data_IF_394651907464
#
_entry.id   IF_394651907464
#
_cell.length_a   1.000
_cell.length_b   1.000
_cell.length_c   1.000
_cell.angle_alpha   90.00
_cell.angle_beta   90.00
_cell.angle_gamma   90.00
#
_symmetry.space_group_name_H-M   'P 1'
#
loop_
_entity.id
_entity.type
_entity.pdbx_description
1 polymer ?
#
# COMPACT_ATOMS: atom_id res chain seq x y z
N UNK A 1 -0.61 18.18 -23.15
CA UNK A 1 0.25 17.01 -22.07
C UNK A 1 2.57 17.13 -22.49
N UNK A 2 2.84 16.76 -21.57
CA UNK A 2 4.22 17.22 -21.18
C UNK A 2 4.59 15.83 -21.77
N UNK A 3 5.37 15.53 -22.65
CA UNK A 3 6.79 14.29 -22.80
C UNK A 3 7.97 14.76 -22.68
N UNK A 4 8.58 14.30 -21.10
CA UNK A 4 9.75 14.55 -21.16
C UNK A 4 10.37 13.00 -20.24
N UNK A 5 11.29 13.29 -19.93
CA UNK A 5 12.42 12.18 -19.41
C UNK A 5 13.02 12.68 -17.81
N UNK A 6 13.09 11.60 -17.49
CA UNK A 6 13.49 12.12 -15.73
C UNK A 6 15.38 12.40 -16.03
N UNK A 7 15.92 13.61 -16.25
CA UNK A 7 17.17 13.84 -15.89
C UNK A 7 18.10 13.06 -15.30
N UNK A 8 17.85 12.44 -14.43
CA UNK A 8 18.49 11.60 -13.41
C UNK A 8 18.81 10.34 -13.86
N UNK A 9 17.44 9.70 -14.33
CA UNK A 9 17.37 8.09 -14.97
C UNK A 9 17.02 7.92 -16.66
N UNK A 10 16.77 8.73 -17.12
CA UNK A 10 16.22 8.88 -18.56
C UNK A 10 14.51 8.38 -18.59
N UNK A 11 13.89 7.81 -17.53
CA UNK A 11 12.59 7.29 -17.26
C UNK A 11 11.32 8.40 -18.25
N UNK A 12 10.77 7.82 -19.46
CA UNK A 12 9.70 8.96 -19.60
C UNK A 12 8.54 9.00 -19.19
N UNK A 13 8.05 10.22 -18.53
CA UNK A 13 6.86 10.92 -18.20
C UNK A 13 5.92 11.13 -19.36
N UNK A 14 4.65 10.55 -18.84
CA UNK A 14 3.34 11.95 -20.16
C UNK A 14 2.98 12.32 -18.65
N UNK A 15 2.73 13.46 -18.15
CA UNK A 15 2.28 14.46 -17.59
C UNK A 15 1.42 15.43 -18.34
N UNK A 16 0.43 15.49 -17.05
CA UNK A 16 -0.86 16.58 -17.53
C UNK A 16 0.22 17.96 -17.91
N UNK A 17 -0.65 19.00 -18.29
CA UNK A 17 0.46 20.55 -18.51
C UNK A 17 -0.33 21.37 -16.88
N UNK A 18 -0.91 20.99 -16.28
CA UNK A 18 -1.27 21.70 -14.90
C UNK A 18 -0.43 21.13 -13.96
N UNK A 19 0.75 20.09 -14.21
CA UNK A 19 1.68 20.40 -13.06
C UNK A 19 3.10 20.73 -13.58
N UNK A 20 3.41 21.62 -14.99
CA UNK A 20 4.20 22.43 -15.59
C UNK A 20 5.09 23.36 -14.69
N UNK A 21 5.95 23.15 -14.53
CA UNK A 21 6.92 24.12 -13.18
C UNK A 21 6.94 24.00 -11.97
N UNK A 22 5.79 22.74 -11.64
CA UNK A 22 6.20 22.22 -10.47
C UNK A 22 7.61 21.18 -9.87
N UNK A 23 8.03 20.64 -9.48
CA UNK A 23 9.04 19.86 -8.58
C UNK A 23 8.19 18.78 -7.98
N UNK A 24 8.91 17.52 -8.44
CA UNK A 24 8.60 16.44 -8.00
C UNK A 24 9.03 14.91 -7.75
N UNK A 25 9.28 14.05 -7.61
CA UNK A 25 10.32 12.80 -7.39
C UNK A 25 9.91 12.10 -8.65
N UNK A 26 11.05 11.50 -9.20
CA UNK A 26 10.98 10.69 -10.23
C UNK A 26 10.19 9.45 -9.64
N UNK A 27 9.29 8.67 -10.54
CA UNK A 27 8.87 7.28 -9.70
C UNK A 27 9.77 6.08 -9.79
N UNK A 28 10.97 6.13 -10.89
CA UNK A 28 11.57 5.09 -11.02
C UNK A 28 13.09 5.53 -10.07
N UNK A 29 13.46 6.56 -9.98
CA UNK A 29 15.02 6.88 -8.97
C UNK A 29 14.74 7.46 -7.92
N UNK A 30 13.57 8.60 -7.99
CA UNK A 30 13.38 8.78 -6.78
C UNK A 30 14.27 10.38 -6.30
N UNK A 31 14.50 10.65 -7.54
CA UNK A 31 15.19 12.09 -7.79
C UNK A 31 14.64 13.29 -7.80
N UNK A 32 14.94 13.94 -6.97
CA UNK A 32 13.64 15.58 -7.61
C UNK A 32 13.89 16.23 -8.82
N UNK A 33 12.80 16.36 -9.36
CA UNK A 33 12.92 16.71 -11.04
C UNK A 33 12.20 18.04 -11.03
N UNK A 34 12.23 18.91 -11.41
CA UNK A 34 10.83 20.12 -12.49
C UNK A 34 10.72 19.91 -13.56
N UNK A 35 9.20 19.50 -13.83
CA UNK A 35 8.64 18.99 -14.75
C UNK A 35 8.62 20.58 -15.73
N UNK A 36 9.19 20.37 -17.23
CA UNK A 36 9.45 21.46 -18.06
C UNK A 36 8.12 22.36 -17.89
N UNK A 37 8.04 24.03 -17.75
CA UNK A 37 7.04 24.49 -17.99
C UNK A 37 7.13 24.81 -19.89
N UNK A 38 5.70 24.63 -20.42
CA UNK A 38 5.48 25.07 -21.62
C UNK A 38 5.70 26.52 -21.89
N UNK A 39 6.84 26.77 -22.75
CA UNK A 39 7.11 28.30 -22.15
C UNK A 39 8.55 29.10 -22.31
N UNK A 40 9.30 27.75 -21.30
CA UNK A 40 10.64 28.34 -21.30
C UNK A 40 11.14 27.52 -22.60
N UNK A 41 11.43 28.37 -23.53
CA UNK A 41 12.44 28.23 -25.14
C UNK A 41 13.68 27.78 -24.27
N UNK A 42 13.99 26.94 -25.12
CA UNK A 42 15.39 26.02 -24.63
C UNK A 42 16.51 26.92 -24.51
N UNK A 43 17.57 26.84 -23.89
CA UNK A 43 18.72 27.44 -24.35
C UNK A 43 19.26 27.52 -25.59
N UNK A 44 19.25 28.67 -26.24
CA UNK A 44 19.91 28.87 -27.41
C UNK A 44 21.04 28.20 -27.48
N UNK A 45 21.06 27.28 -28.42
CA UNK A 45 22.51 26.50 -28.71
C UNK A 45 23.64 27.69 -28.65
N UNK A 46 24.66 27.29 -27.89
CA UNK A 46 25.41 28.33 -28.40
C UNK A 46 26.33 27.61 -29.57
N UNK A 47 26.49 28.64 -30.21
CA UNK A 47 26.74 28.05 -32.05
C UNK A 47 28.47 28.05 -32.00
N UNK A 48 28.06 27.19 -32.09
CA UNK A 48 29.27 26.06 -32.65
C UNK A 48 30.60 26.49 -33.67
N UNK A 49 31.56 26.13 -33.22
CA UNK A 49 32.85 26.80 -34.08
C UNK A 49 32.76 26.15 -35.78
N UNK A 50 32.67 27.15 -37.03
CA UNK A 50 32.76 26.52 -38.13
C UNK A 50 33.71 25.87 -38.19
N UNK A 51 33.99 24.51 -38.55
CA UNK A 51 34.63 23.35 -38.96
C UNK A 51 35.09 23.55 -39.98
N UNK A 52 36.21 23.60 -41.07
CA UNK A 52 36.59 23.62 -42.38
C UNK A 52 36.06 22.39 -43.41
N UNK A 53 35.20 22.65 -44.33
CA UNK A 53 34.93 21.34 -45.05
C UNK A 53 35.75 20.33 -45.56
N UNK A 54 35.20 19.71 -45.57
CA UNK A 54 36.03 18.46 -46.05
C UNK A 54 36.77 18.10 -47.33
N UNK A 55 36.76 18.70 -48.15
CA UNK A 55 37.72 18.62 -49.72
C UNK A 55 39.04 18.79 -48.86
N UNK A 56 39.38 18.98 -48.72
CA UNK A 56 41.37 19.00 -48.31
C UNK A 56 41.73 17.28 -47.53
N UNK A 57 40.84 17.10 -46.92
CA UNK A 57 41.18 15.40 -46.44
C UNK A 57 41.68 14.78 -47.38
N UNK A 58 41.12 14.52 -48.68
CA UNK A 58 40.88 13.02 -49.67
C UNK A 58 42.39 13.02 -50.39
N UNK A 59 43.35 13.75 -50.04
CA UNK A 59 44.55 13.99 -50.66
C UNK A 59 46.24 13.04 -49.90
N UNK A 60 45.63 12.70 -48.58
CA UNK A 60 46.75 12.48 -47.90
C UNK A 60 46.99 10.99 -47.42
N UNK A 61 46.24 10.24 -48.12
CA UNK A 61 46.20 8.43 -47.51
C UNK A 61 46.27 7.83 -48.48
N UNK A 62 47.63 7.63 -49.57
CA UNK A 62 47.94 7.36 -49.77
C UNK A 62 49.02 6.23 -49.33
N UNK A 63 48.72 4.46 -48.75
CA UNK A 63 49.61 3.99 -48.35
C UNK A 63 49.80 2.91 -47.11
N UNK A 64 49.55 1.85 -47.79
CA UNK A 64 49.94 0.29 -47.28
C UNK A 64 49.07 -0.13 -46.40
N UNK A 65 49.29 -1.42 -46.45
CA UNK A 65 49.15 -2.44 -45.41
C UNK A 65 47.34 -3.48 -45.44
N UNK A 66 48.14 -4.41 -45.94
CA UNK A 66 47.11 -5.75 -46.15
C UNK A 66 46.47 -6.04 -44.55
N UNK A 67 44.96 -6.49 -45.37
CA UNK A 67 44.16 -7.06 -44.21
C UNK A 67 43.97 -8.44 -44.54
N UNK A 68 43.70 -9.15 -42.74
CA UNK A 68 43.47 -10.52 -42.67
C UNK A 68 42.75 -11.37 -43.11
N UNK A 69 42.92 -12.59 -43.67
CA UNK A 69 41.65 -13.29 -44.79
C UNK A 69 40.46 -13.93 -43.37
N UNK A 70 39.54 -13.74 -43.61
CA UNK A 70 38.24 -14.31 -42.73
C UNK A 70 38.01 -16.00 -43.62
N UNK A 71 38.25 -16.47 -42.91
CA UNK A 71 37.99 -18.71 -43.28
C UNK A 71 36.49 -18.66 -42.80
N UNK A 72 35.98 -19.07 -43.41
CA UNK A 72 34.52 -19.83 -43.25
C UNK A 72 34.41 -21.10 -42.42
N UNK A 73 33.76 -21.19 -41.55
CA UNK A 73 33.67 -22.42 -40.31
C UNK A 73 32.37 -22.90 -41.00
N UNK A 74 32.82 -24.26 -41.45
CA UNK A 74 31.58 -25.77 -41.75
C UNK A 74 30.85 -25.74 -40.46
N UNK A 75 29.83 -26.11 -40.72
CA UNK A 75 28.91 -26.51 -39.76
C UNK A 75 29.04 -28.29 -39.23
N UNK A 76 29.24 -29.06 -38.75
CA UNK A 76 29.37 -30.54 -38.00
C UNK A 76 29.14 -30.59 -36.59
N UNK A 77 27.95 -31.45 -36.22
CA UNK A 77 27.98 -32.08 -34.89
C UNK A 77 26.79 -32.03 -33.91
N UNK A 78 25.67 -32.63 -34.43
CA UNK A 78 24.43 -33.12 -33.99
C UNK A 78 24.66 -33.34 -32.41
N UNK A 79 23.65 -33.19 -31.33
CA UNK A 79 23.41 -33.66 -30.08
C UNK A 79 21.98 -33.90 -29.80
N UNK A 80 21.59 -34.94 -29.73
CA UNK A 80 20.05 -35.22 -29.57
C UNK A 80 19.38 -34.23 -28.14
N UNK A 81 18.75 -33.66 -28.40
CA UNK A 81 17.76 -32.99 -27.74
C UNK A 81 16.57 -33.50 -27.32
N UNK A 82 15.74 -33.93 -25.89
CA UNK A 82 14.44 -34.99 -26.05
C UNK A 82 13.52 -34.02 -26.16
N UNK A 83 12.61 -34.60 -27.08
CA UNK A 83 11.80 -34.39 -28.01
C UNK A 83 10.80 -33.49 -26.78
N UNK A 84 10.17 -32.48 -27.39
CA UNK A 84 9.23 -31.53 -26.39
C UNK A 84 8.04 -31.90 -28.25
N UNK A 85 6.71 -32.44 -27.60
CA UNK A 85 5.62 -32.91 -28.58
C UNK A 85 5.35 -31.37 -28.82
N UNK A 86 5.60 -31.21 -30.45
CA UNK A 86 4.97 -30.27 -31.56
C UNK A 86 3.21 -31.10 -31.79
N UNK A 87 2.61 -30.42 -30.74
CA UNK A 87 1.10 -30.69 -30.86
C UNK A 87 0.50 -29.95 -30.69
N UNK A 88 -0.19 -28.64 -31.46
CA UNK A 88 -0.94 -27.59 -30.86
C UNK A 88 -0.78 -26.29 -31.58
N UNK A 89 -1.43 -25.87 -32.77
CA UNK A 89 -1.82 -24.96 -33.03
C UNK A 89 -1.08 -23.23 -33.04
N UNK A 90 -0.70 -22.76 -34.13
CA UNK A 90 -0.44 -21.05 -34.62
C UNK A 90 -1.55 -20.47 -33.73
N UNK A 91 -1.22 -19.58 -32.58
CA UNK A 91 -2.14 -18.65 -32.15
C UNK A 91 -2.41 -17.19 -33.09
N UNK A 92 -3.23 -17.30 -33.43
CA UNK A 92 -3.66 -16.36 -34.83
C UNK A 92 -3.76 -14.78 -34.23
N UNK A 93 -3.40 -14.51 -32.84
CA UNK A 93 -4.03 -13.60 -32.23
C UNK A 93 -2.56 -13.09 -31.14
N UNK A 94 -2.33 -12.21 -31.78
CA UNK A 94 -1.11 -11.47 -30.20
C UNK A 94 -1.12 -10.98 -29.45
N UNK A 95 -2.58 -10.90 -28.68
CA UNK A 95 -3.17 -10.23 -27.81
C UNK A 95 -3.01 -12.06 -27.08
N UNK A 96 -2.79 -13.09 -27.44
CA UNK A 96 -2.83 -14.48 -26.49
C UNK A 96 -1.36 -14.59 -26.39
N UNK A 97 -0.02 -14.01 -27.24
CA UNK A 97 1.01 -14.07 -26.54
C UNK A 97 1.49 -13.68 -25.77
N UNK A 98 0.81 -12.50 -25.63
CA UNK A 98 0.95 -11.68 -24.29
C UNK A 98 1.07 -11.80 -22.54
N UNK A 99 -0.45 -13.16 -23.18
CA UNK A 99 -0.75 -13.98 -21.82
C UNK A 99 -0.06 -15.31 -21.58
N UNK A 100 0.88 -15.53 -22.62
CA UNK A 100 1.61 -16.95 -22.58
C UNK A 100 2.15 -16.49 -20.82
N UNK A 101 1.85 -17.60 -19.81
CA UNK A 101 1.93 -18.20 -18.62
C UNK A 101 3.55 -18.15 -18.62
N UNK A 102 4.90 -16.77 -18.69
CA UNK A 102 6.03 -17.63 -17.84
C UNK A 102 5.27 -16.88 -16.93
N UNK A 103 5.38 -18.41 -16.49
CA UNK A 103 5.50 -18.56 -14.67
C UNK A 103 6.98 -18.27 -14.39
N UNK A 104 7.43 -17.11 -14.18
CA UNK A 104 8.36 -16.50 -13.52
C UNK A 104 7.78 -16.92 -11.63
N UNK A 105 8.83 -18.28 -11.56
CA UNK A 105 8.91 -18.37 -10.07
C UNK A 105 8.94 -17.40 -9.46
N UNK A 106 8.60 -16.69 -8.52
CA UNK A 106 8.36 -15.83 -7.42
C UNK A 106 9.71 -16.14 -7.38
N UNK A 107 10.62 -14.53 -7.64
CA UNK A 107 11.91 -14.83 -7.43
C UNK A 107 11.67 -13.90 -5.83
N UNK A 108 12.38 -14.83 -4.63
CA UNK A 108 11.92 -14.71 -3.39
C UNK A 108 13.14 -13.60 -3.38
N UNK A 109 13.01 -12.31 -2.56
CA UNK A 109 13.69 -11.47 -1.72
C UNK A 109 14.72 -12.01 -1.44
N UNK A 110 15.02 -13.13 -1.14
CA UNK A 110 16.23 -13.51 -0.65
C UNK A 110 17.20 -13.92 -1.62
N UNK A 111 16.73 -14.65 -3.12
CA UNK A 111 17.72 -14.18 -4.10
C UNK A 111 18.22 -13.12 -5.20
N UNK A 112 17.69 -11.72 -4.14
CA UNK A 112 18.54 -10.58 -5.03
C UNK A 112 19.50 -10.34 -4.31
N UNK A 113 20.01 -11.03 -2.79
CA UNK A 113 21.56 -10.40 -2.38
C UNK A 113 22.60 -11.24 -3.21
N UNK A 114 22.34 -12.83 -3.92
CA UNK A 114 23.60 -13.28 -4.44
C UNK A 114 23.77 -12.19 -5.63
N UNK A 115 22.91 -11.91 -6.29
CA UNK A 115 23.24 -11.09 -7.71
C UNK A 115 23.78 -9.44 -7.75
N UNK A 116 24.50 -8.65 -6.58
CA UNK A 116 24.84 -7.58 -6.34
C UNK A 116 26.10 -7.58 -6.54
N UNK A 117 26.85 -8.96 -6.85
CA UNK A 117 28.10 -8.90 -6.53
C UNK A 117 29.48 -9.44 -8.54
N UNK A 118 28.07 -9.76 -9.18
CA UNK A 118 28.87 -10.28 -10.17
C UNK A 118 28.90 -9.04 -11.12
N UNK A 119 30.26 -8.63 -11.51
CA UNK A 119 30.35 -7.62 -12.54
C UNK A 119 29.66 -8.31 -13.42
N UNK A 120 28.86 -7.16 -14.52
CA UNK A 120 27.90 -7.94 -15.51
C UNK A 120 28.99 -7.77 -16.59
N UNK A 121 28.93 -8.87 -17.25
CA UNK A 121 30.59 -9.50 -18.79
C UNK A 121 29.87 -8.29 -19.46
N UNK A 122 29.27 -7.18 -19.57
CA UNK A 122 29.02 -5.97 -20.62
C UNK A 122 29.78 -4.76 -20.25
N UNK A 123 30.70 -4.74 -18.97
CA UNK A 123 31.46 -3.81 -18.29
C UNK A 123 32.51 -3.90 -19.11
N UNK A 124 32.14 -3.96 -20.22
CA UNK A 124 33.74 -3.27 -21.94
C UNK A 124 34.18 -2.13 -21.62
N UNK A 125 35.70 -2.52 -22.14
CA UNK A 125 36.55 -1.46 -21.58
C UNK A 125 35.90 -0.14 -22.41
N UNK A 126 35.46 0.89 -21.05
CA UNK A 126 34.99 2.11 -21.56
C UNK A 126 35.69 2.95 -22.79
N UNK A 127 34.62 2.86 -24.21
CA UNK A 127 35.15 3.44 -24.90
C UNK A 127 34.91 4.84 -24.40
N UNK A 128 35.95 5.71 -24.71
CA UNK A 128 35.94 7.13 -24.23
C UNK A 128 35.12 8.23 -24.97
N UNK A 129 33.90 7.77 -24.33
CA UNK A 129 32.38 8.82 -24.84
C UNK A 129 32.58 10.54 -23.53
N UNK A 130 32.14 11.10 -24.01
CA UNK A 130 32.38 12.81 -23.36
C UNK A 130 31.38 12.42 -21.59
N UNK A 131 30.79 11.18 -21.24
CA UNK A 131 29.92 10.93 -20.40
C UNK A 131 30.38 10.43 -19.68
N UNK A 132 31.42 10.71 -18.71
CA UNK A 132 31.56 9.81 -17.82
C UNK A 132 30.82 9.85 -16.54
N UNK A 133 29.91 9.11 -16.30
CA UNK A 133 28.84 9.11 -15.53
C UNK A 133 29.89 9.44 -13.78
N UNK A 134 29.65 10.64 -13.03
CA UNK A 134 30.06 11.00 -12.01
C UNK A 134 29.77 10.05 -11.04
N UNK A 135 30.94 8.55 -10.50
CA UNK A 135 30.43 8.15 -9.48
C UNK A 135 29.92 8.66 -8.47
N UNK A 136 28.67 8.20 -8.19
CA UNK A 136 27.60 8.66 -6.97
C UNK A 136 28.55 9.38 -5.50
N UNK A 137 28.54 10.19 -5.48
CA UNK A 137 29.37 10.60 -3.97
C UNK A 137 28.74 9.96 -3.14
N UNK A 138 29.49 8.80 -2.35
CA UNK A 138 29.07 7.77 -1.27
C UNK A 138 28.87 8.89 -0.26
N UNK A 139 27.58 8.83 -0.20
CA UNK A 139 27.49 9.86 1.16
C UNK A 139 27.90 9.23 2.55
N UNK A 140 28.93 9.51 3.49
CA UNK A 140 29.31 8.77 3.98
C UNK A 140 28.31 8.24 5.28
N UNK A 141 27.30 9.92 5.39
CA UNK A 141 26.41 9.84 6.28
C UNK A 141 25.57 8.41 5.92
N UNK A 142 25.10 7.89 4.89
CA UNK A 142 24.79 6.91 4.60
C UNK A 142 25.02 5.27 4.94
N UNK A 143 26.25 5.35 4.54
CA UNK A 143 27.01 4.24 4.50
C UNK A 143 27.08 3.90 6.37
N UNK A 144 27.51 5.20 6.98
CA UNK A 144 27.38 5.03 8.55
C UNK A 144 26.07 4.82 9.12
N UNK A 145 24.92 5.05 9.04
CA UNK A 145 23.89 4.98 9.31
C UNK A 145 23.37 3.54 9.16
N UNK A 146 23.90 2.68 7.38
CA UNK A 146 23.93 1.46 7.45
C UNK A 146 24.70 0.49 7.62
N UNK A 147 26.09 0.56 8.57
CA UNK A 147 26.50 0.16 8.95
C UNK A 147 26.88 0.21 10.80
N UNK A 148 25.80 1.04 10.89
CA UNK A 148 25.64 0.60 12.46
C UNK A 148 24.21 -0.04 12.46
N UNK A 149 23.60 -0.09 11.50
CA UNK A 149 22.17 -1.07 11.69
C UNK A 149 22.27 -2.14 11.90
N UNK A 150 21.97 -2.92 12.86
CA UNK A 150 22.10 -4.38 12.77
C UNK A 150 20.84 -5.38 12.27
N UNK A 151 21.00 -5.77 11.31
CA UNK A 151 20.25 -6.31 10.89
C UNK A 151 18.89 -6.97 11.21
N UNK A 152 17.72 -6.16 11.16
CA UNK A 152 16.48 -6.67 11.98
C UNK A 152 16.10 -8.42 11.94
N UNK A 153 16.17 -8.66 13.36
CA UNK A 153 15.51 -9.80 14.10
C UNK A 153 14.68 -10.70 13.51
N UNK A 154 15.00 -11.29 13.03
CA UNK A 154 13.98 -12.64 12.74
C UNK A 154 12.41 -12.20 12.88
N UNK A 155 12.30 -12.01 14.13
CA UNK A 155 10.95 -11.87 15.39
C UNK A 155 10.30 -10.28 14.66
N UNK A 156 11.99 -9.32 14.43
CA UNK A 156 11.03 -7.85 13.70
C UNK A 156 10.35 -8.35 12.59
N UNK A 157 10.66 -8.78 11.68
CA UNK A 157 10.28 -9.50 10.33
C UNK A 157 9.30 -9.87 10.28
N UNK A 158 8.86 -10.83 11.42
CA UNK A 158 7.26 -11.71 11.44
C UNK A 158 7.13 -10.75 12.07
N UNK A 159 6.89 -9.87 12.90
CA UNK A 159 5.78 -8.88 13.13
C UNK A 159 5.77 -7.53 12.12
N UNK A 160 6.74 -7.34 11.22
CA UNK A 160 6.27 -6.30 10.00
C UNK A 160 5.29 -6.74 9.11
N UNK A 161 5.78 -8.37 9.04
CA UNK A 161 5.03 -9.22 7.61
C UNK A 161 3.69 -9.67 8.13
N UNK A 162 3.67 -10.04 9.82
CA UNK A 162 2.15 -9.87 10.12
C UNK A 162 1.42 -9.11 10.02
N UNK A 163 1.32 -8.10 10.69
CA UNK A 163 0.89 -6.40 10.48
C UNK A 163 0.52 -6.35 8.97
N UNK A 164 1.52 -6.19 8.40
CA UNK A 164 0.94 -5.84 6.75
C UNK A 164 -0.59 -6.59 5.97
N UNK A 165 -0.55 -8.54 6.48
CA UNK A 165 -1.65 -9.04 6.36
C UNK A 165 -3.03 -8.54 6.98
N UNK A 166 -2.58 -7.89 8.68
CA UNK A 166 -3.74 -7.57 9.17
C UNK A 166 -4.69 -6.05 8.61
N UNK A 167 -3.36 -5.49 8.43
CA UNK A 167 -4.09 -4.33 7.87
C UNK A 167 -4.84 -4.29 6.12
N UNK A 168 -4.49 -5.43 5.44
CA UNK A 168 -4.87 -5.49 4.51
C UNK A 168 -6.83 -6.66 4.76
N UNK A 169 -6.43 -7.46 5.67
CA UNK A 169 -7.75 -7.91 6.12
C UNK A 169 -8.76 -6.75 6.24
N UNK A 170 -8.18 -5.83 7.53
CA UNK A 170 -9.28 -4.43 7.98
C UNK A 170 -9.93 -3.41 6.47
N UNK A 171 -8.99 -3.77 5.89
CA UNK A 171 -9.32 -2.32 4.62
C UNK A 171 -9.99 -3.31 3.96
N UNK A 172 -9.85 -4.62 3.61
CA UNK A 172 -10.88 -5.54 2.95
C UNK A 172 -12.39 -5.54 3.38
N UNK A 173 -12.63 -5.66 4.88
CA UNK A 173 -13.53 -5.73 5.90
C UNK A 173 -14.25 -4.24 5.78
N UNK A 174 -13.71 -2.96 5.70
CA UNK A 174 -14.08 -2.02 5.57
C UNK A 174 -14.28 -1.49 4.06
N UNK A 175 -14.01 -1.89 3.15
CA UNK A 175 -14.68 -2.19 2.17
C UNK A 175 -16.07 -2.55 1.47
N UNK A 176 -15.42 -3.91 2.06
CA UNK A 176 -16.90 -5.00 2.01
C UNK A 176 -18.11 -4.12 2.67
N UNK A 177 -17.87 -4.04 4.34
CA UNK A 177 -19.07 -3.27 4.73
C UNK A 177 -19.62 -1.98 4.36
N UNK A 178 -18.92 -1.18 3.59
CA UNK A 178 -19.77 -0.62 2.53
C UNK A 178 -20.40 -0.93 1.57
N UNK A 179 -20.19 -1.46 0.87
CA UNK A 179 -21.13 -2.22 -0.40
C UNK A 179 -21.89 -2.98 0.40
N UNK A 180 -21.66 -3.74 1.12
CA UNK A 180 -23.10 -4.55 1.99
C UNK A 180 -23.69 -3.07 2.56
N UNK A 181 -23.50 -1.86 3.08
CA UNK A 181 -24.99 -1.34 3.96
C UNK A 181 -25.44 -0.79 3.00
N UNK A 182 -25.25 -0.31 1.39
CA UNK A 182 -26.20 -0.17 0.34
C UNK A 182 -27.34 -0.34 0.28
N UNK A 183 -27.76 -1.92 0.01
CA UNK A 183 -28.86 -2.32 0.07
C UNK A 183 -29.98 -2.12 1.38
N UNK A 184 -29.35 -2.31 2.40
CA UNK A 184 -29.97 -1.79 3.62
C UNK A 184 -30.15 -0.19 3.77
N UNK A 185 -29.39 0.56 3.42
CA UNK A 185 -29.54 1.97 3.68
C UNK A 185 -30.95 2.09 2.14
N UNK A 186 -31.01 1.45 0.89
CA UNK A 186 -32.07 1.24 -0.10
C UNK A 186 -33.51 1.00 0.63
N UNK A 187 -33.00 -0.02 2.14
CA UNK A 187 -34.56 -0.27 2.47
C UNK A 187 -35.01 0.27 3.76
N UNK A 188 -34.53 1.00 4.46
CA UNK A 188 -34.45 1.77 5.39
C UNK A 188 -35.10 3.42 4.23
N UNK A 189 -34.61 3.58 2.80
CA UNK A 189 -35.54 4.69 2.11
C UNK A 189 -36.83 4.14 1.82
N UNK A 190 -36.92 2.76 1.57
CA UNK A 190 -37.71 2.35 0.72
C UNK A 190 -38.76 2.10 2.27
N UNK A 191 -38.50 1.53 3.20
CA UNK A 191 -39.75 1.75 4.53
C UNK A 191 -39.72 2.91 4.34
N UNK A 192 -39.38 4.23 4.65
CA UNK A 192 -39.46 5.86 4.57
C UNK A 192 -40.86 6.41 2.99
N UNK A 193 -40.63 5.60 2.45
CA UNK A 193 -41.48 5.80 1.57
C UNK A 193 -42.66 5.56 1.36
N UNK A 194 -42.28 4.08 1.94
CA UNK A 194 -43.55 2.95 1.79
C UNK A 194 -44.57 3.21 3.06
N UNK A 195 -44.13 3.99 3.80
CA UNK A 195 -44.29 4.30 5.20
C UNK A 195 -44.53 3.37 6.35
N UNK A 196 -43.64 1.78 5.91
CA UNK A 196 -43.88 0.57 6.64
C UNK A 196 -42.39 0.62 8.04
N UNK A 197 -42.80 1.06 8.77
CA UNK A 197 -41.92 0.59 10.16
C UNK A 197 -40.98 -0.10 10.19
N UNK A 198 -41.35 -1.29 9.63
CA UNK A 198 -40.51 -2.78 10.26
C UNK A 198 -39.24 -2.55 9.27
N UNK A 199 -39.37 -2.32 7.75
CA UNK A 199 -39.01 -2.13 6.66
C UNK A 199 -37.79 -0.89 6.93
N UNK A 200 -38.08 0.03 7.80
CA UNK A 200 -37.69 1.29 7.92
C UNK A 200 -36.44 0.63 9.43
N UNK A 201 -37.15 0.69 10.06
CA UNK A 201 -36.32 0.08 11.38
C UNK A 201 -35.38 -1.07 11.13
N UNK A 202 -36.06 -2.14 10.36
CA UNK A 202 -34.92 -3.44 9.83
C UNK A 202 -33.92 -2.95 9.46
N UNK A 203 -34.09 -1.88 8.35
CA UNK A 203 -32.75 -1.38 7.11
C UNK A 203 -31.69 -0.58 7.91
N UNK A 204 -32.20 0.99 9.02
CA UNK A 204 -31.75 1.32 10.11
C UNK A 204 -30.66 0.77 11.16
N UNK A 205 -31.26 -0.38 11.25
CA UNK A 205 -30.31 -1.23 12.66
C UNK A 205 -28.92 -1.69 12.14
N UNK A 206 -29.87 -2.68 10.43
CA UNK A 206 -28.35 -2.88 10.18
C UNK A 206 -27.38 -2.35 9.40
N UNK A 207 -27.95 -0.80 9.48
CA UNK A 207 -26.90 -0.09 8.83
C UNK A 207 -26.13 0.68 9.91
N UNK A 208 -26.80 0.87 10.94
CA UNK A 208 -26.23 0.88 12.35
C UNK A 208 -24.70 0.02 12.36
N UNK A 209 -25.42 -1.58 12.93
CA UNK A 209 -24.75 -2.14 12.90
C UNK A 209 -23.18 -1.83 11.90
N UNK A 210 -23.70 -2.36 10.95
CA UNK A 210 -22.82 -2.23 9.85
C UNK A 210 -21.77 -0.82 9.95
N UNK A 211 -22.14 0.14 10.19
CA UNK A 211 -21.37 1.37 10.50
C UNK A 211 -20.37 1.25 11.88
N UNK A 212 -21.14 0.75 12.69
CA UNK A 212 -20.38 0.62 13.51
C UNK A 212 -19.07 -0.69 14.20
N UNK A 213 -19.33 -1.40 13.35
CA UNK A 213 -17.87 -2.17 12.60
C UNK A 213 -17.29 -1.52 11.99
N UNK A 214 -17.25 -0.49 11.38
CA UNK A 214 -16.42 0.09 10.43
C UNK A 214 -15.88 1.41 11.35
N UNK A 215 -16.42 1.61 12.13
CA UNK A 215 -16.28 2.75 13.53
C UNK A 215 -15.08 1.87 14.21
N UNK A 216 -15.48 0.30 14.83
CA UNK A 216 -14.16 -0.29 15.16
C UNK A 216 -13.08 -0.66 14.95
N UNK A 217 -13.31 -0.90 13.38
CA UNK A 217 -11.98 -1.49 12.64
C UNK A 217 -11.31 -0.26 12.40
N UNK A 218 -11.56 0.97 12.22
CA UNK A 218 -11.25 2.50 11.64
C UNK A 218 -10.52 2.12 13.19
N UNK A 219 -10.99 2.52 14.69
CA UNK A 219 -10.23 3.00 15.63
C UNK A 219 -9.19 1.50 16.06
N UNK A 220 -9.14 0.22 15.47
CA UNK A 220 -8.07 -0.61 15.80
C UNK A 220 -6.98 -0.49 14.47
N UNK A 221 -7.49 0.08 13.38
CA UNK A 221 -6.43 0.61 12.19
C UNK A 221 -5.58 1.94 13.05
N UNK A 222 -6.09 2.64 13.61
CA UNK A 222 -5.54 3.68 14.01
C UNK A 222 -4.80 3.62 15.16
N UNK A 223 -5.29 2.95 16.17
CA UNK A 223 -3.95 2.03 16.83
C UNK A 223 -2.75 1.02 16.62
N UNK A 224 -3.03 0.72 15.25
CA UNK A 224 -1.51 -0.16 14.71
C UNK A 224 -0.80 1.09 14.56
N UNK A 225 -1.24 2.35 13.68
CA UNK A 225 -0.45 3.19 13.58
C UNK A 225 0.84 3.18 14.32
N UNK A 226 1.11 3.76 16.12
CA UNK A 226 1.90 4.23 17.22
C UNK A 226 2.80 3.01 16.82
N UNK A 227 1.82 1.62 16.63
CA UNK A 227 2.57 -0.05 16.99
C UNK A 227 3.48 -0.04 15.67
N UNK A 228 3.76 0.27 14.95
CA UNK A 228 4.61 0.33 13.52
C UNK A 228 6.04 0.69 14.35
N UNK A 229 6.01 1.90 14.49
CA UNK A 229 6.77 2.96 15.48
C UNK A 229 7.53 1.92 16.45
N UNK A 230 6.86 1.56 17.62
CA UNK A 230 7.66 0.65 18.28
C UNK A 230 6.67 -0.14 19.16
N UNK A 231 6.31 -1.16 20.09
CA UNK A 231 5.68 -1.31 20.78
C UNK A 231 5.27 -0.82 21.94
N UNK A 232 6.61 -0.45 22.62
CA UNK A 232 6.46 1.13 23.88
C UNK A 232 5.38 1.97 23.51
N UNK A 233 5.40 2.41 21.96
CA UNK A 233 4.76 3.61 21.26
C UNK A 233 3.57 3.05 21.66
N UNK A 234 3.26 2.12 21.15
CA UNK A 234 1.91 1.45 21.01
C UNK A 234 1.31 1.31 22.54
N UNK A 235 2.02 0.58 23.19
CA UNK A 235 1.30 0.58 24.35
C UNK A 235 0.99 2.03 25.13
N UNK A 236 1.77 3.08 25.31
CA UNK A 236 1.57 4.51 25.30
C UNK A 236 0.23 5.18 24.96
N UNK A 237 0.46 4.74 23.72
CA UNK A 237 -0.84 5.31 22.51
C UNK A 237 -2.19 4.80 23.31
N UNK A 238 -2.75 3.33 23.62
CA UNK A 238 -3.55 2.84 24.90
C UNK A 238 -3.68 3.70 26.21
N UNK A 239 -3.13 4.59 26.38
CA UNK A 239 -3.33 5.79 27.27
C UNK A 239 -3.73 6.98 27.28
N UNK A 240 -5.20 7.18 27.61
CA UNK A 240 -5.93 8.44 26.93
C UNK A 240 -5.53 9.28 26.45
N UNK A 241 -4.78 10.09 27.67
CA UNK A 241 -3.46 11.18 28.05
C UNK A 241 -2.70 11.46 26.48
N UNK A 242 -1.88 10.66 26.57
CA UNK A 242 -1.02 9.99 25.48
C UNK A 242 -1.13 10.33 24.18
N UNK A 243 -2.65 8.99 24.07
CA UNK A 243 -3.36 9.10 22.88
C UNK A 243 -3.30 10.45 21.96
N UNK A 244 -4.02 11.18 22.62
CA UNK A 244 -3.98 12.84 22.45
C UNK A 244 -2.73 13.81 22.36
N UNK A 245 -1.95 13.52 22.76
CA UNK A 245 -0.62 14.27 22.98
C UNK A 245 0.11 13.62 21.11
N UNK A 246 0.10 12.49 21.00
CA UNK A 246 0.61 11.42 19.83
C UNK A 246 -0.30 12.12 18.38
N UNK A 247 -1.69 11.58 18.62
CA UNK A 247 -2.23 12.41 17.45
C UNK A 247 -2.50 13.76 17.19
N UNK A 248 -2.23 14.76 18.32
CA UNK A 248 -1.91 16.01 17.68
C UNK A 248 -0.38 16.38 17.31
N UNK A 249 0.56 15.95 17.42
CA UNK A 249 1.63 15.59 17.20
C UNK A 249 1.79 15.13 15.77
N UNK A 250 1.29 14.12 15.46
CA UNK A 250 1.26 13.37 14.53
C UNK A 250 0.41 12.72 13.68
N UNK A 251 -0.62 14.57 13.45
CA UNK A 251 -1.68 14.69 12.52
C UNK A 251 -1.44 14.44 11.18
N UNK A 252 -0.41 14.67 10.55
CA UNK A 252 -0.31 13.90 9.05
C UNK A 252 -0.61 13.13 8.65
N UNK A 253 0.00 12.09 9.48
CA UNK A 253 0.23 10.68 9.70
C UNK A 253 -1.32 10.15 9.89
N UNK A 254 -2.08 10.79 11.13
CA UNK A 254 -3.25 9.90 11.86
C UNK A 254 -4.78 10.56 10.79
N UNK A 255 -4.37 12.22 10.36
CA UNK A 255 -5.77 12.40 9.45
C UNK A 255 -6.43 11.42 8.53
N UNK A 256 -5.66 10.96 7.62
CA UNK A 256 -6.72 10.12 7.00
C UNK A 256 -7.28 8.50 7.34
N UNK A 257 -6.59 7.96 8.70
CA UNK A 257 -7.57 7.00 9.34
C UNK A 257 -8.57 7.85 10.28
N UNK A 258 -8.67 9.08 11.33
CA UNK A 258 -9.50 9.39 11.37
C UNK A 258 -10.82 9.77 10.91
N UNK A 259 -10.25 10.46 9.38
CA UNK A 259 -11.65 10.94 8.60
C UNK A 259 -12.25 9.74 8.02
N UNK A 260 -11.48 8.68 8.39
CA UNK A 260 -12.35 7.29 7.73
C UNK A 260 -13.30 6.87 8.93
N UNK A 261 -13.19 7.02 10.23
CA UNK A 261 -13.88 6.81 11.26
C UNK A 261 -14.75 7.89 11.56
N UNK A 262 -14.86 8.99 10.81
CA UNK A 262 -16.01 10.53 11.17
C UNK A 262 -17.07 10.09 10.21
N UNK A 263 -16.48 9.76 8.67
CA UNK A 263 -17.73 8.84 7.98
C UNK A 263 -18.37 8.06 8.46
N UNK A 264 -18.51 7.05 8.85
CA UNK A 264 -19.06 6.27 9.62
C UNK A 264 -20.10 6.91 10.56
N UNK A 265 -19.27 7.55 11.58
CA UNK A 265 -20.01 7.88 12.75
C UNK A 265 -21.14 9.13 12.86
N UNK A 266 -20.93 10.18 11.20
CA UNK A 266 -21.53 11.03 10.73
C UNK A 266 -23.21 10.17 9.96
N UNK A 267 -22.74 8.76 9.40
CA UNK A 267 -23.91 8.36 8.89
C UNK A 267 -24.46 7.78 10.02
N UNK A 268 -24.00 7.34 10.89
CA UNK A 268 -24.76 6.88 12.05
C UNK A 268 -25.69 7.88 12.86
N UNK A 269 -24.77 8.69 12.82
CA UNK A 269 -25.52 10.65 13.56
C UNK A 269 -26.85 10.81 12.81
N UNK A 270 -26.66 10.34 11.50
CA UNK A 270 -27.52 10.98 10.38
C UNK A 270 -29.00 9.96 10.75
N UNK A 271 -28.72 8.47 10.66
CA UNK A 271 -30.14 7.63 10.75
C UNK A 271 -30.29 8.06 11.93
N UNK A 272 -29.70 8.08 13.03
CA UNK A 272 -30.45 8.27 14.29
C UNK A 272 -31.01 9.67 14.34
N UNK A 273 -30.76 10.52 13.58
CA UNK A 273 -31.61 11.78 13.60
C UNK A 273 -32.77 11.56 12.95
N UNK A 274 -32.81 10.93 11.74
CA UNK A 274 -34.09 10.23 11.14
C UNK A 274 -34.84 9.89 11.80
N UNK A 275 -34.54 8.85 12.67
CA UNK A 275 -35.32 7.97 13.88
C UNK A 275 -36.00 8.83 14.68
N UNK A 276 -35.18 9.62 15.11
CA UNK A 276 -36.05 10.78 16.00
C UNK A 276 -36.67 12.20 15.48
N UNK A 277 -36.59 12.62 14.46
CA UNK A 277 -37.70 13.25 13.53
C UNK A 277 -38.53 12.60 13.07
N UNK A 278 -39.10 11.45 13.17
CA UNK A 278 -40.13 10.92 12.75
C UNK A 278 -41.02 10.53 13.97
N UNK A 279 -41.96 11.77 14.24
CA UNK A 279 -42.65 11.61 16.25
C UNK A 279 -44.00 11.15 15.47
N UNK A 280 -44.04 10.88 13.95
CA UNK A 280 -45.30 10.26 13.24
C UNK A 280 -45.72 8.67 12.75
N UNK A 281 -44.88 7.63 13.20
CA UNK A 281 -45.26 6.80 12.91
C UNK A 281 -45.47 6.24 14.31
N UNK A 282 -46.14 6.66 15.72
CA UNK A 282 -46.15 5.90 16.22
C UNK A 282 -48.10 5.32 15.71
N UNK A 283 -48.06 4.28 15.05
CA UNK A 283 -49.55 3.32 15.11
C UNK A 283 -49.39 2.80 16.58
N UNK A 284 -48.68 2.50 17.38
CA UNK A 284 -48.89 2.09 18.55
C UNK A 284 -49.43 2.85 19.15
N UNK A 285 -50.35 2.29 19.65
CA UNK A 285 -50.82 2.97 21.39
C UNK A 285 -49.75 3.95 22.11
N UNK A 286 -50.10 5.21 22.23
CA UNK A 286 -49.44 5.89 23.09
C UNK A 286 -48.67 5.30 24.30
N UNK A 287 -47.26 4.86 24.48
CA UNK A 287 -47.04 4.01 25.45
C UNK A 287 -47.36 5.75 26.73
N UNK A 288 -48.05 4.79 27.85
CA UNK A 288 -48.30 5.73 28.83
C UNK A 288 -46.93 6.27 29.82
N UNK A 289 -46.10 6.84 28.99
CA UNK A 289 -44.72 6.93 29.39
C UNK A 289 -43.87 8.15 28.47
N UNK A 290 -43.43 9.07 28.98
CA UNK A 290 -42.60 9.95 28.63
C UNK A 290 -41.09 8.57 28.09
N UNK A 291 -41.24 9.21 26.47
CA UNK A 291 -39.70 8.74 25.65
C UNK A 291 -38.57 8.53 26.78
N UNK A 292 -38.42 9.56 27.34
CA UNK A 292 -37.05 9.78 28.14
C UNK A 292 -37.32 8.69 29.40
N UNK A 293 -38.02 7.98 30.12
CA UNK A 293 -38.48 7.41 30.69
C UNK A 293 -38.23 5.71 30.39
N UNK A 294 -38.55 5.40 28.86
CA UNK A 294 -38.37 4.37 28.00
C UNK A 294 -36.86 4.00 28.02
N UNK A 295 -36.59 5.30 27.37
CA UNK A 295 -35.16 5.51 27.56
C UNK A 295 -34.36 4.77 28.37
N UNK A 296 -34.73 5.93 29.59
CA UNK A 296 -33.93 5.72 31.13
C UNK A 296 -33.91 4.44 31.29
N UNK A 297 -35.12 3.84 31.12
CA UNK A 297 -35.58 2.69 31.59
C UNK A 297 -34.44 0.83 30.63
N UNK A 298 -34.41 1.66 29.49
CA UNK A 298 -33.72 0.86 28.39
C UNK A 298 -32.17 0.36 28.91
N UNK A 299 -31.62 1.34 29.06
CA UNK A 299 -30.32 2.20 29.10
C UNK A 299 -29.99 1.68 31.00
N UNK A 300 -30.93 1.92 31.53
CA UNK A 300 -30.70 1.30 33.07
C UNK A 300 -30.56 -0.56 32.77
N UNK A 301 -31.32 -0.69 31.93
CA UNK A 301 -31.15 -2.45 31.66
C UNK A 301 -30.30 -2.94 31.19
N UNK A 302 -29.53 -2.25 30.10
CA UNK A 302 -28.54 -2.85 29.70
C UNK A 302 -27.04 -2.32 30.63
N UNK A 303 -27.70 -1.39 31.04
CA UNK A 303 -26.02 -0.84 32.11
C UNK A 303 -26.14 -2.00 33.03
N UNK A 304 -27.71 -2.93 33.81
CA UNK A 304 -27.30 -3.02 34.41
C UNK A 304 -26.52 -5.05 34.13
N UNK A 305 -27.08 -5.66 32.86
CA UNK A 305 -26.41 -6.90 31.97
C UNK A 305 -25.54 -6.44 31.85
N UNK A 306 -24.24 -5.14 30.96
CA UNK A 306 -22.96 -4.99 31.16
C UNK A 306 -22.26 -5.07 32.49
N UNK A 307 -22.65 -4.50 33.74
CA UNK A 307 -22.37 -4.53 35.16
C UNK A 307 -21.97 -5.75 35.59
N UNK A 308 -23.33 -6.68 35.17
CA UNK A 308 -23.62 -8.34 35.52
C UNK A 308 -22.15 -9.44 34.80
N UNK A 309 -22.11 -9.15 33.66
CA UNK A 309 -21.16 -9.11 32.65
C UNK A 309 -20.00 -8.70 33.13
N UNK A 310 -19.54 -7.88 33.54
CA UNK A 310 -18.40 -7.31 34.27
C UNK A 310 -17.53 -7.54 35.59
N UNK A 311 -19.08 -8.28 36.77
CA UNK A 311 -18.38 -9.09 37.56
C UNK A 311 -17.77 -10.16 37.42
N UNK A 312 -18.00 -11.23 36.18
CA UNK A 312 -17.56 -12.09 35.74
C UNK A 312 -16.21 -12.13 35.00
N UNK A 313 -15.99 -11.00 34.61
CA UNK A 313 -14.52 -10.89 34.17
C UNK A 313 -13.35 -11.05 34.94
N UNK A 314 -13.65 -11.32 36.06
CA UNK A 314 -12.28 -11.64 36.92
C UNK A 314 -12.55 -12.99 36.81
N UNK A 315 -12.97 -13.40 37.12
CA UNK A 315 -13.26 -15.20 36.66
C UNK A 315 -12.80 -15.59 35.42
N UNK A 316 -13.47 -15.24 34.36
CA UNK A 316 -13.03 -15.05 33.22
C UNK A 316 -11.21 -14.76 32.98
N UNK A 317 -10.66 -13.71 33.64
CA UNK A 317 -9.11 -13.61 33.54
C UNK A 317 -8.45 -14.59 34.75
N UNK A 318 -9.06 -14.78 35.69
CA UNK A 318 -8.44 -16.05 36.11
C UNK A 318 -8.21 -17.31 35.20
N UNK A 319 -9.34 -17.96 34.46
CA UNK A 319 -9.70 -19.04 33.79
C UNK A 319 -8.35 -18.78 32.95
N UNK A 320 -7.98 -17.37 31.78
CA UNK A 320 -7.37 -17.05 30.96
C UNK A 320 -5.58 -17.23 31.45
N UNK A 321 -5.50 -16.95 32.70
CA UNK A 321 -4.56 -16.94 33.89
C UNK A 321 -3.86 -18.57 33.56
N UNK A 322 -4.66 -19.43 34.14
CA UNK A 322 -4.68 -20.86 34.46
C UNK A 322 -4.12 -21.64 32.74
N UNK A 323 -4.82 -21.37 31.74
CA UNK A 323 -4.63 -21.93 30.28
C UNK A 323 -3.45 -21.45 29.76
N UNK A 324 -2.77 -20.17 30.07
CA UNK A 324 -1.73 -19.48 29.97
C UNK A 324 -0.49 -20.37 30.77
N UNK A 325 -0.59 -20.67 31.64
CA UNK A 325 0.24 -21.30 32.66
C UNK A 325 0.47 -22.87 32.34
N UNK A 326 -1.10 -23.97 31.82
CA UNK A 326 -0.87 -24.85 31.21
C UNK A 326 -0.18 -24.93 30.05
N UNK A 327 -0.32 -23.96 29.19
CA UNK A 327 0.56 -23.61 28.00
C UNK A 327 2.02 -23.98 28.10
N UNK A 328 2.33 -23.14 28.92
CA UNK A 328 3.85 -22.79 29.31
C UNK A 328 4.37 -24.09 30.08
N UNK A 329 3.62 -24.86 31.18
CA UNK A 329 3.70 -25.75 31.42
C UNK A 329 4.31 -27.15 30.73
N UNK A 330 3.51 -27.29 29.21
CA UNK A 330 3.34 -28.13 28.17
C UNK A 330 4.43 -27.71 27.67
N UNK A 331 4.93 -26.53 27.42
CA UNK A 331 6.31 -26.23 26.39
C UNK A 331 7.21 -26.40 26.99
N UNK A 332 7.37 -26.96 28.37
CA UNK A 332 8.96 -27.12 29.17
C UNK A 332 9.67 -28.65 28.86
N UNK A 333 10.72 -28.85 28.30
CA UNK A 333 11.23 -29.88 27.58
C UNK A 333 11.44 -30.82 29.15
N UNK A 334 10.36 -32.29 28.50
CA UNK A 334 10.99 -32.98 29.35
C UNK A 334 12.46 -33.70 28.92
N UNK A 335 13.50 -33.33 30.40
CA UNK A 335 15.03 -33.30 30.42
C UNK A 335 14.97 -34.72 30.59
N UNK A 336 16.05 -35.53 29.41
CA UNK A 336 15.86 -36.58 29.59
C UNK A 336 16.55 -37.23 30.66
#
# INVERSE_FOLDING_TARGET
>A
MIHFACPACGAAFDLDERLAGRTGRCKACGERMKVPSKGAAGPKAPAGPKHPSLAAIAASVGGIGAGPRLTPIAPDGLAPRPGMSLSGGRPLNWLEAVNSQVALAPISADNFRGLRSRPSPMDEPSIPGPYKLRSMPSLPAYQAAAAGSKPAGAVTRGYRRGMGSVQKAFRWLNEGAYFLSIPFVMCAILGLVLRNHALLVFGAVVVILLNLTRVVTGVINLAVVPFRQGPLQGVLFLIPPFTFVYVAKNWHKVHKPVMRILGPIATIGLVALALLAEPWLPGGKKPEGSVQDEATRSLGAMTGKVQEELKDLPALKKQGMDALRDAASALKPKSP
#
